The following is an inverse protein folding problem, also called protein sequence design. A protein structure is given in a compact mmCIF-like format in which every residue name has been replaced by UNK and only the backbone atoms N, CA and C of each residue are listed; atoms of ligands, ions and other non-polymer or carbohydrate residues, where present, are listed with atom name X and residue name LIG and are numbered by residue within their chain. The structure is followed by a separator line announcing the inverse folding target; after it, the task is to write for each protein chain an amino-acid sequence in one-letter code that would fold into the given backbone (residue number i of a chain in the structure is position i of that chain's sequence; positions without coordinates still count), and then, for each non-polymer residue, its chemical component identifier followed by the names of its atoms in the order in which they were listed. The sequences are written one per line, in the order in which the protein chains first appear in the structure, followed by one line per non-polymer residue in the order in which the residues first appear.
data_IF_182267457285
#
_entry.id   IF_182267457285
#
_cell.length_a   1.000
_cell.length_b   1.000
_cell.length_c   1.000
_cell.angle_alpha   90.00
_cell.angle_beta   90.00
_cell.angle_gamma   90.00
#
_symmetry.space_group_name_H-M   'P 1'
#
loop_
_entity.id
_entity.type
_entity.pdbx_description
1 polymer ?
#
# COMPACT_ATOMS: atom_id res chain seq x y z
N UNK A 1 -34.02 42.09 -16.53
CA UNK A 1 -33.13 40.72 -17.08
C UNK A 1 -31.66 41.48 -18.01
N UNK A 2 -30.96 41.17 -16.35
CA UNK A 2 -29.46 41.28 -16.25
C UNK A 2 -28.57 40.08 -16.83
N UNK A 3 -28.25 40.54 -18.34
CA UNK A 3 -27.29 39.53 -18.86
C UNK A 3 -25.71 40.52 -18.45
N UNK A 4 -24.98 39.55 -17.26
CA UNK A 4 -24.03 40.30 -16.99
C UNK A 4 -23.17 40.01 -18.23
N UNK A 5 -22.64 40.86 -19.30
CA UNK A 5 -21.57 40.71 -20.22
C UNK A 5 -20.20 40.07 -19.47
N UNK A 6 -20.10 38.42 -19.28
CA UNK A 6 -19.02 38.24 -19.35
C UNK A 6 -17.76 38.29 -20.03
N UNK A 7 -16.85 39.01 -19.42
CA UNK A 7 -15.62 39.44 -20.27
C UNK A 7 -14.88 37.80 -21.17
N UNK A 8 -14.77 38.00 -22.69
CA UNK A 8 -14.23 36.53 -22.52
C UNK A 8 -12.77 36.15 -21.86
N UNK A 9 -12.02 36.82 -21.28
CA UNK A 9 -10.84 36.76 -20.92
C UNK A 9 -10.87 35.95 -19.42
N UNK A 10 -12.20 36.48 -18.73
CA UNK A 10 -12.86 35.96 -17.34
C UNK A 10 -12.83 34.31 -17.77
N UNK A 11 -13.63 34.31 -18.92
CA UNK A 11 -14.19 32.66 -19.03
C UNK A 11 -13.04 31.70 -19.02
N UNK A 12 -11.62 32.30 -19.67
CA UNK A 12 -10.47 31.51 -20.27
C UNK A 12 -10.33 31.58 -18.73
N UNK A 13 -9.47 32.25 -18.20
CA UNK A 13 -9.10 32.11 -16.44
C UNK A 13 -9.98 31.26 -15.51
N UNK A 14 -11.07 31.16 -15.90
CA UNK A 14 -12.12 30.21 -15.05
C UNK A 14 -11.95 29.08 -15.77
N UNK A 15 -11.69 28.91 -16.54
CA UNK A 15 -11.81 27.06 -17.52
C UNK A 15 -10.29 26.56 -16.68
N UNK A 16 -9.11 27.41 -16.95
CA UNK A 16 -7.52 27.06 -16.25
C UNK A 16 -7.82 27.16 -15.02
N UNK A 17 -8.33 27.99 -13.93
CA UNK A 17 -8.23 27.65 -12.31
C UNK A 17 -9.12 26.20 -12.51
N UNK A 18 -10.37 25.87 -12.80
CA UNK A 18 -11.10 24.78 -13.05
C UNK A 18 -10.32 23.60 -13.87
N UNK A 19 -9.45 23.70 -14.85
CA UNK A 19 -8.37 22.50 -15.03
C UNK A 19 -7.56 22.38 -13.93
N UNK A 20 -6.90 23.15 -14.04
CA UNK A 20 -6.02 22.92 -12.32
C UNK A 20 -6.81 22.12 -11.02
N UNK A 21 -7.77 22.49 -10.52
CA UNK A 21 -8.35 22.18 -9.74
C UNK A 21 -8.66 20.36 -10.32
N UNK A 22 -9.41 20.50 -11.24
CA UNK A 22 -9.47 18.51 -11.66
C UNK A 22 -8.49 17.64 -11.58
N UNK A 23 -7.67 18.24 -12.31
CA UNK A 23 -6.03 17.89 -12.23
C UNK A 23 -5.63 17.43 -11.31
N UNK A 24 -5.56 18.23 -9.83
CA UNK A 24 -4.83 18.41 -8.39
C UNK A 24 -6.21 17.27 -7.80
N UNK A 25 -7.26 17.27 -8.01
CA UNK A 25 -8.65 16.27 -7.88
C UNK A 25 -7.90 14.92 -8.27
N UNK A 26 -7.67 14.69 -9.56
CA UNK A 26 -7.48 13.55 -9.94
C UNK A 26 -6.29 13.11 -9.53
N UNK A 27 -4.82 13.87 -9.40
CA UNK A 27 -4.15 13.54 -9.18
C UNK A 27 -3.67 12.54 -7.36
N UNK A 28 -5.00 13.55 -6.73
CA UNK A 28 -5.13 12.71 -4.73
C UNK A 28 -5.57 11.50 -4.94
N UNK A 29 -6.54 11.01 -5.63
CA UNK A 29 -6.72 9.55 -5.78
C UNK A 29 -6.65 8.34 -6.44
N UNK A 30 -5.11 8.68 -5.87
CA UNK A 30 -4.43 6.71 -6.87
C UNK A 30 -4.07 6.10 -5.34
N UNK A 31 -4.89 5.40 -4.95
CA UNK A 31 -4.89 4.37 -4.13
C UNK A 31 -3.54 3.86 -4.85
N UNK A 32 -2.89 3.37 -3.51
CA UNK A 32 -1.26 3.03 -3.97
C UNK A 32 -1.96 1.10 -4.65
N UNK A 33 -1.68 0.78 -5.65
CA UNK A 33 -2.12 -0.34 -6.23
C UNK A 33 -1.37 -1.24 -6.67
N UNK A 34 -0.94 -2.28 -5.29
CA UNK A 34 0.45 -3.14 -5.55
C UNK A 34 -0.78 -3.82 -6.50
N UNK A 35 -2.02 -4.72 -6.17
CA UNK A 35 -2.52 -5.59 -7.21
C UNK A 35 -2.85 -5.07 -8.55
N UNK A 36 -3.04 -3.83 -9.05
CA UNK A 36 -3.30 -3.73 -10.38
C UNK A 36 -1.92 -3.69 -10.97
N UNK A 37 -0.94 -3.84 -10.50
CA UNK A 37 0.45 -4.13 -10.84
C UNK A 37 0.79 -5.63 -10.98
N UNK A 38 0.83 -6.23 -10.06
CA UNK A 38 0.24 -7.56 -9.82
C UNK A 38 -0.20 -8.65 -11.23
N UNK A 39 -1.04 -7.79 -11.49
CA UNK A 39 -2.31 -8.18 -12.81
C UNK A 39 -1.68 -8.41 -13.98
N UNK A 40 -0.97 -6.74 -13.69
CA UNK A 40 -0.15 -6.87 -15.17
C UNK A 40 1.31 -7.78 -15.69
N UNK A 41 1.60 -7.35 -14.32
CA UNK A 41 3.04 -7.89 -14.27
C UNK A 41 3.31 -9.74 -13.88
N UNK A 42 2.31 -10.01 -12.85
CA UNK A 42 2.49 -11.41 -12.52
C UNK A 42 1.85 -12.26 -12.92
N UNK A 43 2.45 -13.83 -13.11
CA UNK A 43 1.72 -15.08 -13.84
C UNK A 43 1.02 -15.48 -12.37
N UNK A 44 -0.20 -15.79 -12.60
CA UNK A 44 -0.87 -16.49 -11.66
C UNK A 44 -0.22 -17.68 -10.99
N UNK A 45 -0.28 -18.27 -9.75
CA UNK A 45 -0.24 -19.78 -8.91
C UNK A 45 1.56 -19.55 -9.05
N UNK A 46 2.09 -18.86 -9.96
CA UNK A 46 3.63 -18.96 -9.92
C UNK A 46 4.38 -17.23 -8.56
N UNK A 47 5.66 -17.76 -8.61
CA UNK A 47 6.10 -16.40 -7.51
C UNK A 47 6.57 -15.61 -8.26
N UNK A 48 6.18 -14.41 -8.02
CA UNK A 48 6.36 -12.93 -9.05
C UNK A 48 7.43 -12.25 -8.16
N UNK A 49 8.56 -11.52 -8.50
CA UNK A 49 9.07 -10.50 -8.20
C UNK A 49 8.89 -8.96 -8.34
N UNK A 50 8.14 -8.52 -7.38
CA UNK A 50 7.94 -7.27 -7.61
C UNK A 50 8.76 -5.74 -7.06
N UNK A 51 9.06 -4.64 -7.91
CA UNK A 51 9.81 -3.98 -7.37
C UNK A 51 9.05 -2.49 -7.00
N UNK A 52 9.08 -2.39 -5.72
CA UNK A 52 8.14 -1.47 -5.25
C UNK A 52 8.12 0.07 -5.74
N UNK A 53 9.72 0.48 -5.83
CA UNK A 53 10.43 1.52 -7.00
C UNK A 53 9.26 1.70 -7.89
N UNK A 54 8.64 0.59 -8.63
CA UNK A 54 8.00 1.21 -10.03
C UNK A 54 6.73 1.19 -9.65
N UNK A 55 5.81 0.97 -8.69
CA UNK A 55 5.23 0.84 -8.30
C UNK A 55 4.45 2.30 -7.32
N UNK A 56 5.52 2.61 -6.68
CA UNK A 56 5.06 3.93 -5.78
C UNK A 56 5.71 5.26 -6.18
N UNK A 57 4.23 5.76 -6.59
CA UNK A 57 4.58 7.64 -7.53
C UNK A 57 4.88 8.46 -6.86
N UNK A 58 5.55 7.92 -5.59
CA UNK A 58 5.98 9.25 -4.50
C UNK A 58 7.11 8.79 -4.04
N UNK A 59 8.23 9.86 -3.68
CA UNK A 59 9.43 9.56 -2.65
C UNK A 59 9.31 8.99 -1.48
N UNK A 60 9.82 7.86 -1.11
CA UNK A 60 10.22 7.55 0.47
C UNK A 60 11.42 7.11 0.64
N UNK A 61 11.47 6.73 1.99
CA UNK A 61 12.93 6.28 2.59
C UNK A 61 12.50 4.77 2.78
N UNK A 62 11.73 4.26 3.82
CA UNK A 62 11.27 3.07 4.38
C UNK A 62 9.63 2.78 4.06
N UNK A 63 9.66 1.86 3.54
CA UNK A 63 8.17 0.79 3.69
C UNK A 63 8.12 0.18 4.72
N UNK A 64 6.79 0.05 5.51
CA UNK A 64 6.55 -0.90 6.59
C UNK A 64 5.34 -1.57 6.17
N UNK A 65 5.41 -3.19 6.17
CA UNK A 65 3.81 -3.84 6.51
C UNK A 65 4.33 -4.72 7.69
N UNK A 66 2.66 -4.10 8.44
CA UNK A 66 2.76 -4.78 9.65
C UNK A 66 1.60 -5.27 10.02
N UNK A 67 1.73 -5.94 10.65
CA UNK A 67 0.79 -7.27 10.65
C UNK A 67 -0.86 -6.57 11.83
N UNK A 68 -2.17 -7.36 11.93
CA UNK A 68 -2.95 -6.84 12.11
C UNK A 68 -3.22 -6.49 13.62
N UNK A 69 -3.29 -5.62 14.62
CA UNK A 69 -3.91 -5.53 15.70
C UNK A 69 -2.61 -5.00 17.15
N UNK A 70 -1.72 -4.31 15.79
CA UNK A 70 -0.53 -3.72 16.61
C UNK A 70 -0.90 -2.13 17.42
N UNK A 71 -0.72 -1.58 18.48
CA UNK A 71 -1.16 -0.61 18.61
C UNK A 71 -0.46 0.46 18.64
N UNK A 72 -1.12 2.17 18.31
CA UNK A 72 -0.64 3.02 17.99
C UNK A 72 0.96 3.45 18.27
N UNK A 73 1.04 3.36 19.65
CA UNK A 73 2.34 3.52 20.13
C UNK A 73 3.30 2.36 19.78
N UNK A 74 2.93 1.05 19.35
CA UNK A 74 4.05 0.12 18.46
C UNK A 74 4.41 0.77 17.36
N UNK A 75 3.44 1.07 16.39
CA UNK A 75 3.53 1.47 15.04
C UNK A 75 4.48 2.37 15.00
N UNK A 76 4.08 3.70 16.03
CA UNK A 76 4.87 4.87 16.18
C UNK A 76 6.86 4.26 16.46
N UNK A 77 6.98 3.93 17.59
CA UNK A 77 8.12 2.93 17.76
C UNK A 77 8.57 1.91 16.44
N UNK A 78 7.94 1.37 15.59
CA UNK A 78 8.22 0.11 14.81
C UNK A 78 9.43 1.50 13.10
N UNK A 79 8.21 2.08 12.95
CA UNK A 79 8.42 3.12 11.86
C UNK A 79 9.40 4.66 12.38
N UNK A 80 9.59 4.36 13.60
CA UNK A 80 10.55 5.97 14.26
C UNK A 80 10.44 7.46 13.76
N UNK A 81 8.73 7.64 13.93
CA UNK A 81 8.04 8.52 13.22
C UNK A 81 6.66 8.65 13.87
N UNK A 82 5.97 10.07 14.25
CA UNK A 82 4.95 10.28 14.18
C UNK A 82 3.75 9.59 13.39
N UNK A 83 2.95 8.91 14.07
CA UNK A 83 1.87 8.75 13.48
C UNK A 83 0.32 9.24 13.90
N UNK A 84 -0.41 9.16 12.58
CA UNK A 84 -1.67 9.97 12.88
C UNK A 84 -2.61 9.09 12.79
N UNK A 85 -2.20 8.08 12.13
CA UNK A 85 -3.50 6.43 11.83
C UNK A 85 -4.09 5.98 12.80
N UNK A 86 -5.20 5.38 12.87
CA UNK A 86 -5.53 4.57 13.78
C UNK A 86 -5.03 3.24 14.15
N UNK A 87 -4.92 3.08 15.21
CA UNK A 87 -4.88 1.56 15.61
C UNK A 87 -6.05 0.80 15.02
N UNK A 88 -5.05 -0.30 14.44
CA UNK A 88 -6.26 -1.42 13.19
C UNK A 88 -6.04 -2.22 13.69
N UNK A 89 -7.08 -3.46 13.42
CA UNK A 89 -7.33 -4.53 13.09
C UNK A 89 -7.10 -5.49 12.15
N UNK A 90 -6.36 -4.87 11.27
CA UNK A 90 -6.05 -4.72 9.55
C UNK A 90 -4.96 -4.63 9.90
N UNK A 91 -3.85 -5.70 8.56
CA UNK A 91 -2.63 -4.80 7.94
C UNK A 91 -2.65 -3.32 7.90
N UNK A 92 -1.28 -2.74 7.88
CA UNK A 92 -1.08 -1.58 7.60
C UNK A 92 0.05 -1.76 6.58
N UNK A 93 0.04 -0.96 5.78
CA UNK A 93 1.27 -0.11 4.47
C UNK A 93 1.64 1.16 4.88
N UNK A 94 2.69 1.39 5.17
CA UNK A 94 3.00 2.96 5.80
C UNK A 94 4.66 3.61 4.99
N UNK A 95 4.14 4.15 4.20
CA UNK A 95 6.06 4.70 3.72
C UNK A 95 6.31 6.03 4.82
N UNK A 96 7.45 5.80 5.26
CA UNK A 96 7.59 7.33 5.71
C UNK A 96 9.28 7.51 4.73
N UNK A 97 9.15 8.86 4.69
CA UNK A 97 10.57 9.74 4.27
C UNK A 97 10.56 10.77 5.67
N UNK A 98 11.80 10.97 5.72
CA UNK A 98 12.85 11.82 6.36
C UNK A 98 11.84 11.98 7.80
N UNK A 99 11.71 10.81 8.26
CA UNK A 99 10.51 10.69 10.03
C UNK A 99 9.47 10.95 9.79
N UNK A 100 9.04 11.10 8.83
CA UNK A 100 7.42 11.57 8.49
C UNK A 100 6.75 10.76 7.91
N UNK A 101 5.82 10.40 8.13
CA UNK A 101 4.14 8.88 7.28
C UNK A 101 4.10 10.06 6.14
N UNK A 102 4.54 9.97 4.96
CA UNK A 102 3.63 10.11 3.60
C UNK A 102 2.84 9.68 3.14
N UNK A 103 2.71 8.25 3.50
CA UNK A 103 1.31 7.36 2.77
C UNK A 103 1.18 6.26 3.70
N UNK A 104 -0.05 6.27 3.98
CA UNK A 104 -0.63 4.86 4.48
C UNK A 104 -1.88 4.42 3.75
N UNK A 105 -2.08 2.78 4.02
CA UNK A 105 -3.17 2.45 3.79
C UNK A 105 -3.22 1.31 4.81
N UNK A 106 -4.80 0.57 4.67
CA UNK A 106 -5.03 -0.15 5.69
C UNK A 106 -5.82 -1.24 4.68
N UNK A 107 -5.40 -2.71 5.26
CA UNK A 107 -5.34 -3.98 3.77
C UNK A 107 -6.57 -4.95 4.61
N UNK A 108 -7.84 -5.01 4.75
CA UNK A 108 -8.62 -6.13 5.46
C UNK A 108 -8.78 -7.46 4.78
N UNK A 109 -8.16 -8.00 5.06
CA UNK A 109 -8.41 -9.76 4.70
C UNK A 109 -9.80 -10.43 5.13
N UNK A 110 -10.73 -9.62 5.28
CA UNK A 110 -12.29 -10.50 6.16
C UNK A 110 -13.39 -9.60 4.97
N UNK A 111 -13.16 -7.68 4.51
CA UNK A 111 -13.52 -7.10 4.29
C UNK A 111 -13.93 -6.70 2.94
N UNK A 112 -15.40 -7.45 1.79
CA UNK A 112 -16.32 -7.36 1.54
C UNK A 112 -16.84 -8.21 0.59
N UNK A 113 -18.22 -8.55 1.04
CA UNK A 113 -18.72 -9.72 -0.07
C UNK A 113 -18.46 -9.68 -1.84
N UNK A 114 -18.61 -7.86 -1.82
CA UNK A 114 -17.95 -7.54 -3.19
C UNK A 114 -16.93 -7.90 -3.81
N UNK A 115 -15.77 -7.34 -2.94
CA UNK A 115 -14.28 -7.01 -2.95
C UNK A 115 -13.61 -8.75 -3.54
N UNK A 116 -13.23 -8.94 -4.61
CA UNK A 116 -12.80 -10.23 -5.44
C UNK A 116 -10.66 -10.28 -5.50
N UNK A 117 -10.46 -9.46 -5.02
CA UNK A 117 -9.61 -9.33 -4.96
C UNK A 117 -8.87 -8.44 -3.55
N UNK A 118 -7.53 -9.69 -2.77
CA UNK A 118 -7.30 -9.40 -1.48
C UNK A 118 -5.91 -9.44 -1.95
N UNK A 119 -5.24 -8.02 -0.91
CA UNK A 119 -4.00 -8.16 -0.70
C UNK A 119 -3.85 -8.59 0.86
N UNK A 120 -2.85 -9.92 0.88
CA UNK A 120 -2.66 -10.50 2.17
C UNK A 120 -0.96 -10.45 2.21
N UNK A 121 -0.56 -10.06 3.39
CA UNK A 121 0.64 -10.14 4.06
C UNK A 121 0.52 -11.30 4.70
N UNK A 122 2.10 -11.86 3.93
CA UNK A 122 2.34 -13.47 4.25
C UNK A 122 3.65 -13.27 5.76
N UNK A 123 3.11 -13.45 6.56
CA UNK A 123 3.51 -13.33 7.85
C UNK A 123 4.08 -14.66 8.52
N UNK A 124 4.22 -15.65 7.74
CA UNK A 124 4.82 -16.87 8.22
C UNK A 124 5.68 -17.00 7.14
N UNK A 125 6.58 -16.18 7.29
CA UNK A 125 7.70 -16.45 5.80
C UNK A 125 9.23 -17.27 7.00
N UNK A 126 9.36 -18.47 6.07
CA UNK A 126 10.43 -19.45 6.33
C UNK A 126 11.57 -19.11 6.11
N UNK A 127 12.64 -18.20 7.06
CA UNK A 127 13.60 -18.27 6.82
C UNK A 127 14.66 -19.24 7.87
N UNK A 128 15.47 -20.32 7.66
CA UNK A 128 15.77 -21.39 8.07
C UNK A 128 15.02 -23.04 8.63
N UNK A 129 13.77 -22.70 8.24
CA UNK A 129 12.92 -24.22 8.30
C UNK A 129 12.09 -23.95 9.92
N UNK A 130 12.36 -23.01 10.75
CA UNK A 130 11.46 -22.49 11.60
C UNK A 130 10.82 -21.74 11.15
N UNK A 131 9.18 -22.02 11.76
CA UNK A 131 8.27 -21.14 11.32
C UNK A 131 8.16 -20.38 12.77
N UNK A 132 9.07 -18.85 12.52
CA UNK A 132 8.81 -17.63 13.01
C UNK A 132 7.54 -16.94 12.55
N UNK A 133 7.19 -16.65 13.56
CA UNK A 133 6.48 -15.51 13.26
C UNK A 133 6.15 -14.29 13.39
N UNK A 134 6.53 -13.03 12.66
CA UNK A 134 7.33 -12.08 12.20
C UNK A 134 6.09 -10.91 12.70
N UNK A 135 6.14 -9.84 13.73
CA UNK A 135 5.60 -9.16 13.10
C UNK A 135 5.13 -7.84 12.39
N UNK A 136 6.17 -7.55 12.07
CA UNK A 136 6.45 -6.11 10.51
C UNK A 136 7.11 -6.93 9.49
N UNK A 137 7.54 -6.14 8.65
CA UNK A 137 8.73 -5.77 7.50
C UNK A 137 8.86 -4.70 7.23
N UNK A 138 10.50 -4.63 7.11
CA UNK A 138 10.77 -2.88 6.61
C UNK A 138 11.76 -3.08 5.49
N UNK A 139 11.30 -2.61 4.16
CA UNK A 139 11.39 -2.22 2.78
C UNK A 139 12.21 -0.84 2.68
N UNK A 140 13.51 -0.92 2.46
CA UNK A 140 14.03 0.17 1.88
C UNK A 140 13.86 0.52 0.33
N UNK A 141 14.49 1.64 -0.12
CA UNK A 141 14.26 2.26 -1.29
C UNK A 141 15.47 1.24 -2.33
N UNK A 142 16.66 1.07 -1.60
CA UNK A 142 17.55 0.14 -1.71
C UNK A 142 17.32 -1.42 -1.79
N UNK A 143 16.61 -2.15 -1.01
CA UNK A 143 15.92 -3.14 -1.45
C UNK A 143 14.05 -3.12 -1.39
N UNK A 144 14.07 -2.38 -2.34
CA UNK A 144 12.53 -2.13 -2.39
C UNK A 144 11.62 -3.77 -3.40
N UNK A 145 12.54 -5.03 -3.28
CA UNK A 145 11.96 -5.82 -4.11
C UNK A 145 11.07 -7.09 -3.29
N UNK A 146 10.21 -7.37 -3.48
CA UNK A 146 8.99 -8.08 -2.48
C UNK A 146 8.60 -9.16 -3.21
N UNK A 147 8.35 -10.69 -2.86
CA UNK A 147 7.93 -11.69 -3.34
C UNK A 147 6.26 -11.53 -3.21
N UNK A 148 5.69 -12.24 -4.56
CA UNK A 148 3.76 -11.98 -4.83
C UNK A 148 3.53 -13.04 -5.37
N UNK A 149 2.22 -13.76 -4.69
CA UNK A 149 1.93 -14.95 -5.63
C UNK A 149 0.46 -14.73 -5.42
N UNK A 150 -0.31 -14.56 -6.28
CA UNK A 150 -1.57 -14.96 -6.89
C UNK A 150 -2.35 -15.98 -6.83
N UNK A 151 -2.80 -16.29 -5.83
CA UNK A 151 -3.49 -17.29 -5.26
C UNK A 151 -5.42 -17.75 -5.88
N UNK A 152 -5.34 -18.27 -6.78
CA UNK A 152 -6.82 -18.41 -6.72
C UNK A 152 -7.39 -19.96 -5.96
N UNK A 153 -8.03 -19.50 -4.81
CA UNK A 153 -8.74 -20.96 -4.62
C UNK A 153 -10.36 -21.56 -4.94
N UNK A 154 -9.63 -22.53 -5.62
CA UNK A 154 -10.65 -22.89 -6.42
C UNK A 154 -12.35 -23.61 -6.13
N UNK A 155 -12.12 -23.36 -5.16
CA UNK A 155 -13.03 -24.37 -4.48
C UNK A 155 -14.14 -23.85 -3.47
N UNK A 156 -14.18 -22.18 -2.84
CA UNK A 156 -14.96 -22.60 -2.09
C UNK A 156 -15.10 -20.76 -2.28
N UNK A 157 -14.68 -19.76 -2.78
CA UNK A 157 -14.97 -18.26 -2.56
C UNK A 157 -14.70 -17.97 -4.43
N UNK A 158 -14.90 -17.17 -4.77
CA UNK A 158 -14.63 -16.07 -5.82
C UNK A 158 -13.24 -15.20 -5.75
N UNK A 159 -12.87 -15.18 -5.02
CA UNK A 159 -11.64 -14.45 -3.99
C UNK A 159 -10.68 -14.95 -4.40
N UNK A 160 -9.71 -13.90 -5.50
CA UNK A 160 -8.04 -13.99 -5.49
C UNK A 160 -7.51 -13.41 -4.63
N UNK A 161 -6.68 -13.87 -3.67
CA UNK A 161 -5.30 -13.45 -2.60
C UNK A 161 -4.19 -12.96 -3.73
N UNK A 162 -3.96 -11.99 -3.26
CA UNK A 162 -1.83 -11.48 -3.49
C UNK A 162 -1.66 -11.80 -2.53
N UNK A 163 -0.67 -12.67 -2.33
CA UNK A 163 0.11 -13.01 -0.80
C UNK A 163 1.15 -12.17 -1.25
N UNK A 164 1.42 -11.26 -0.41
CA UNK A 164 3.17 -10.50 -0.42
C UNK A 164 3.72 -10.66 0.75
N UNK A 165 4.54 -11.35 0.02
CA UNK A 165 6.18 -11.78 1.37
C UNK A 165 7.49 -11.12 1.01
N UNK A 166 8.06 -10.65 2.10
CA UNK A 166 9.52 -10.32 1.67
C UNK A 166 10.39 -11.35 0.79
N UNK A 167 11.33 -10.54 -0.05
CA UNK A 167 11.93 -11.31 -0.88
C UNK A 167 13.30 -12.08 -0.03
N UNK A 168 13.72 -11.30 1.10
CA UNK A 168 14.83 -12.11 1.34
C UNK A 168 14.76 -11.24 3.25
N UNK A 169 15.97 -12.27 4.08
CA UNK A 169 15.87 -11.83 5.90
C UNK A 169 16.09 -10.74 5.84
N UNK A 170 16.56 -9.77 5.14
CA UNK A 170 16.87 -8.72 5.92
C UNK A 170 15.87 -7.53 6.22
N UNK A 171 14.66 -8.24 5.44
CA UNK A 171 13.47 -6.91 5.41
C UNK A 171 12.53 -7.50 6.51
N UNK A 172 13.16 -8.66 7.05
CA UNK A 172 12.07 -9.07 8.36
C UNK A 172 12.50 -8.72 9.74
N UNK A 173 11.32 -8.38 10.67
CA UNK A 173 11.76 -7.96 11.93
C UNK A 173 10.70 -8.96 12.69
N UNK A 174 11.44 -8.50 13.95
CA UNK A 174 10.49 -9.40 15.32
C UNK A 174 10.64 -7.52 16.23
N UNK A 175 9.40 -7.41 16.84
CA UNK A 175 9.47 -7.43 17.88
C UNK A 175 9.09 -7.57 18.58
N UNK A 176 10.02 -8.01 20.33
CA UNK A 176 9.32 -8.10 21.27
C UNK A 176 8.46 -7.39 21.98
N UNK A 177 7.27 -8.10 22.01
CA UNK A 177 5.74 -6.90 22.68
C UNK A 177 6.00 -7.72 23.83
#
# INVERSE_FOLDING_TARGET
MFFHVINKNNIVALALMLGVVIFFLSANNSKLSIIDYADRHCQKNTDCLIDMNKIVPFDWDEMYIIDKGVRHKDIEDIIGAAFKGKSSLFYKIIFVRNKRVVYEDEYDPYIRSYEKKLLKPDFQYPYDGKENNFNYYTISKDNAILSMKIENKPLADDKVYYKLSPSNSQQVKEKNF
#
